data_IF_714774047285
#
_entry.id   IF_714774047285
#
_cell.length_a   1.000
_cell.length_b   1.000
_cell.length_c   1.000
_cell.angle_alpha   90.00
_cell.angle_beta   90.00
_cell.angle_gamma   90.00
#
_symmetry.space_group_name_H-M   'P 1'
#
loop_
_entity.id
_entity.type
_entity.pdbx_description
1 polymer ?
#
# COMPACT_ATOMS: atom_id res chain seq x y z
N UNK A 1 -14.28 6.13 -5.24
CA UNK A 1 -14.13 7.18 -3.76
C UNK A 1 -14.48 7.32 -2.42
N UNK A 2 -15.08 6.70 -1.62
CA UNK A 2 -16.25 6.19 -0.96
C UNK A 2 -15.81 6.38 0.80
N UNK A 3 -14.23 6.23 0.86
CA UNK A 3 -13.39 6.00 1.67
C UNK A 3 -12.59 7.07 2.37
N UNK A 4 -13.16 8.32 2.03
CA UNK A 4 -12.04 9.16 2.40
C UNK A 4 -10.67 9.17 2.54
N UNK A 5 -9.81 8.15 1.82
CA UNK A 5 -8.49 8.23 1.95
C UNK A 5 -7.79 8.81 1.12
N UNK A 6 -6.63 9.58 1.74
CA UNK A 6 -5.80 10.51 0.89
C UNK A 6 -5.17 9.61 -0.12
N UNK A 7 -4.90 9.72 -1.26
CA UNK A 7 -4.07 8.58 -2.28
C UNK A 7 -3.66 9.83 -3.16
N UNK A 8 -2.93 9.23 -3.89
CA UNK A 8 -2.03 9.84 -5.03
C UNK A 8 -1.40 8.87 -5.70
N UNK A 9 -1.37 9.39 -7.12
CA UNK A 9 -0.94 8.64 -8.19
C UNK A 9 0.41 9.34 -8.53
N UNK A 10 1.25 8.43 -8.53
CA UNK A 10 3.07 9.38 -8.93
C UNK A 10 2.64 9.11 -10.67
N UNK A 11 2.73 9.51 -11.43
CA UNK A 11 2.31 9.58 -12.75
C UNK A 11 3.79 9.72 -13.87
N UNK A 12 5.04 10.36 -12.72
CA UNK A 12 5.77 10.88 -13.28
C UNK A 12 6.64 9.19 -14.26
N UNK A 13 7.43 10.24 -15.27
CA UNK A 13 8.35 9.10 -16.22
C UNK A 13 9.70 8.03 -15.36
N UNK A 14 10.04 8.45 -13.80
CA UNK A 14 10.85 8.10 -13.05
C UNK A 14 10.41 6.22 -12.97
N UNK A 15 11.66 5.64 -12.94
CA UNK A 15 12.19 4.25 -12.69
C UNK A 15 11.12 3.94 -11.35
N UNK A 16 10.79 2.39 -11.70
CA UNK A 16 9.70 1.94 -10.22
C UNK A 16 10.56 2.40 -8.51
N UNK A 17 12.26 2.11 -9.13
CA UNK A 17 13.09 2.22 -7.74
C UNK A 17 12.86 3.47 -7.49
N UNK A 18 12.76 4.83 -7.94
CA UNK A 18 13.42 5.88 -8.20
C UNK A 18 11.88 6.07 -7.18
N UNK A 19 10.09 6.17 -7.66
CA UNK A 19 9.45 6.60 -7.19
C UNK A 19 9.09 5.81 -5.94
N UNK A 20 9.65 5.03 -5.14
CA UNK A 20 9.61 3.88 -4.53
C UNK A 20 10.27 4.63 -3.35
N UNK A 21 11.71 5.12 -3.51
CA UNK A 21 12.38 6.29 -3.09
C UNK A 21 12.01 7.47 -2.17
N UNK A 22 11.13 7.75 -3.34
CA UNK A 22 10.65 9.47 -3.43
C UNK A 22 9.38 9.28 -2.45
N UNK A 23 8.49 8.10 -2.49
CA UNK A 23 7.52 8.07 -1.60
C UNK A 23 7.56 7.64 -0.11
N UNK A 24 8.88 6.69 0.29
CA UNK A 24 9.68 6.46 0.97
C UNK A 24 10.33 7.96 2.27
N UNK A 25 11.05 8.61 0.74
CA UNK A 25 11.46 10.10 1.83
C UNK A 25 10.33 10.82 1.47
N UNK A 26 9.12 10.68 1.26
CA UNK A 26 8.17 11.45 1.64
C UNK A 26 7.30 11.15 2.94
N UNK A 27 7.61 9.69 3.67
CA UNK A 27 7.05 9.31 4.82
C UNK A 27 5.63 8.80 4.21
N UNK A 28 5.36 8.61 3.42
CA UNK A 28 4.38 8.50 2.64
C UNK A 28 3.83 6.66 3.37
N UNK A 29 3.25 6.20 4.27
CA UNK A 29 2.68 5.34 5.26
C UNK A 29 2.40 3.96 4.28
N UNK A 30 1.50 4.55 3.43
CA UNK A 30 0.91 3.03 2.41
C UNK A 30 1.49 3.36 1.13
N UNK A 31 2.30 2.78 0.44
CA UNK A 31 2.35 2.29 -0.95
C UNK A 31 2.06 1.23 -1.72
N UNK A 32 1.04 1.65 -2.86
CA UNK A 32 0.78 0.83 -3.48
C UNK A 32 1.53 0.82 -5.00
N UNK A 33 2.22 -0.50 -4.98
CA UNK A 33 2.80 -0.60 -6.23
C UNK A 33 1.91 -1.38 -7.78
N UNK A 34 1.02 -0.96 -8.80
CA UNK A 34 0.50 -1.94 -9.49
C UNK A 34 1.33 -1.30 -10.80
N UNK A 35 1.65 -3.01 -11.33
CA UNK A 35 2.00 -3.19 -12.72
C UNK A 35 1.06 -3.92 -13.79
N UNK A 36 1.44 -4.23 -14.95
CA UNK A 36 0.91 -5.03 -15.88
C UNK A 36 0.05 -6.38 -14.95
N UNK A 37 0.62 -7.07 -14.01
CA UNK A 37 0.28 -8.07 -13.51
C UNK A 37 -0.75 -8.03 -12.66
N UNK A 38 -0.09 -7.28 -11.66
CA UNK A 38 -1.56 -6.85 -10.92
C UNK A 38 -2.57 -6.22 -11.21
N UNK A 39 -2.58 -5.09 -12.16
CA UNK A 39 -3.65 -4.75 -13.08
C UNK A 39 -4.85 -6.27 -14.10
N UNK A 40 -3.86 -6.94 -14.38
CA UNK A 40 -4.56 -8.37 -14.65
C UNK A 40 -5.40 -8.96 -14.01
N UNK A 41 -4.68 -9.01 -12.69
CA UNK A 41 -5.02 -10.00 -11.25
C UNK A 41 -5.74 -9.10 -10.35
N UNK A 42 -6.16 -8.14 -10.59
CA UNK A 42 -6.94 -6.84 -9.66
C UNK A 42 -6.25 -7.35 -8.42
N UNK A 43 -5.25 -7.00 -8.38
CA UNK A 43 -4.36 -6.99 -7.20
C UNK A 43 -3.43 -5.76 -6.70
N UNK A 44 -2.84 -5.57 -5.70
CA UNK A 44 -1.88 -4.65 -5.32
C UNK A 44 -0.37 -5.37 -4.76
N UNK A 45 0.61 -5.00 -4.82
CA UNK A 45 1.68 -4.94 -4.00
C UNK A 45 1.98 -3.80 -3.11
N UNK A 46 1.60 -3.97 -2.03
CA UNK A 46 1.45 -3.17 -0.72
C UNK A 46 2.92 -3.31 -0.08
N UNK A 47 3.22 -2.23 0.33
CA UNK A 47 4.50 -2.13 1.00
C UNK A 47 4.42 -0.67 2.08
N UNK A 48 4.91 -1.00 2.96
CA UNK A 48 4.43 0.10 4.64
C UNK A 48 5.63 0.73 4.24
N UNK A 49 5.81 1.82 5.29
CA UNK A 49 7.26 2.89 5.74
C UNK A 49 7.98 2.14 6.56
N UNK A 50 8.84 1.80 6.78
CA UNK A 50 9.84 1.52 7.41
C UNK A 50 9.87 -0.43 7.79
N UNK A 51 8.60 -0.66 6.90
CA UNK A 51 8.49 -2.33 6.81
C UNK A 51 9.04 -2.61 5.68
N UNK A 52 10.02 -3.68 5.98
CA UNK A 52 10.92 -4.72 4.63
C UNK A 52 10.37 -5.08 4.03
N UNK A 53 9.06 -6.03 4.61
CA UNK A 53 8.33 -6.97 4.05
C UNK A 53 7.35 -6.11 2.99
N UNK A 54 6.85 -6.90 1.68
CA UNK A 54 5.69 -6.15 0.78
C UNK A 54 4.63 -7.63 0.94
N UNK A 55 3.58 -7.33 0.58
CA UNK A 55 2.53 -8.59 0.66
C UNK A 55 1.59 -8.06 -0.92
N UNK A 56 1.27 -9.15 -1.24
CA UNK A 56 0.91 -9.06 -2.61
C UNK A 56 -0.65 -9.54 -2.43
N UNK A 57 -1.71 -8.48 -2.27
CA UNK A 57 -3.21 -8.91 -1.98
C UNK A 57 -4.22 -8.37 -2.87
N UNK A 58 -5.37 -9.03 -3.23
CA UNK A 58 -6.22 -8.66 -3.86
C UNK A 58 -6.82 -7.47 -3.83
N UNK A 59 -7.46 -6.17 -4.80
CA UNK A 59 -7.10 -5.03 -4.43
C UNK A 59 -8.63 -4.78 -3.18
N UNK A 60 -9.56 -5.91 -3.42
CA UNK A 60 -11.22 -5.38 -2.58
C UNK A 60 -10.30 -5.63 -0.93
N UNK A 61 -9.71 -6.86 -0.99
CA UNK A 61 -9.07 -6.79 0.47
C UNK A 61 -8.35 -6.03 0.99
N UNK A 62 -7.41 -5.53 0.06
CA UNK A 62 -6.34 -3.98 0.34
C UNK A 62 -7.19 -2.82 1.14
N UNK A 63 -8.40 -2.70 -0.01
CA UNK A 63 -9.37 -1.39 0.43
C UNK A 63 -9.78 -1.24 1.93
N UNK A 64 -10.30 -2.64 1.93
CA UNK A 64 -11.12 -2.79 3.31
C UNK A 64 -10.59 -2.69 4.17
N UNK A 65 -9.42 -3.28 4.15
CA UNK A 65 -7.81 -3.34 5.67
C UNK A 65 -7.56 -1.87 5.61
N UNK A 66 -6.95 -1.08 4.64
CA UNK A 66 -7.03 0.52 4.88
C UNK A 66 -8.36 1.15 5.56
N UNK A 67 -9.44 0.76 5.11
CA UNK A 67 -10.31 1.54 5.69
C UNK A 67 -10.64 1.19 7.17
N UNK A 68 -10.40 -0.13 7.74
CA UNK A 68 -10.33 -0.42 8.84
C UNK A 68 -9.02 -0.15 10.04
N UNK A 69 -8.24 -0.21 9.44
CA UNK A 69 -7.21 0.69 9.59
C UNK A 69 -6.69 2.32 10.26
N UNK A 70 -7.64 2.87 9.23
CA UNK A 70 -8.22 4.35 8.98
C UNK A 70 -9.02 4.92 10.35
N UNK A 71 -10.40 3.79 10.47
CA UNK A 71 -11.34 3.77 11.23
C UNK A 71 -10.92 3.47 12.63
N UNK A 72 -10.06 2.75 12.90
CA UNK A 72 -9.95 2.16 14.28
C UNK A 72 -8.55 3.23 14.72
N UNK A 73 -7.91 4.00 13.82
CA UNK A 73 -6.87 4.33 13.92
C UNK A 73 -5.49 3.80 14.62
N UNK A 74 -5.39 2.66 13.84
CA UNK A 74 -4.07 1.91 13.97
C UNK A 74 -2.61 2.80 13.19
N UNK A 75 -1.90 2.49 14.01
CA UNK A 75 -0.58 2.48 13.56
C UNK A 75 0.24 1.65 12.77
N UNK A 76 0.31 1.82 11.49
CA UNK A 76 0.65 1.26 10.06
C UNK A 76 2.14 0.60 9.96
N UNK A 77 2.82 0.80 10.90
CA UNK A 77 4.22 0.57 11.01
C UNK A 77 4.63 -0.47 11.93
N UNK A 78 3.37 -0.92 13.21
CA UNK A 78 3.24 -1.97 13.85
C UNK A 78 3.06 -3.44 13.04
N UNK A 79 4.06 -4.40 13.69
CA UNK A 79 3.87 -5.88 12.98
C UNK A 79 2.60 -6.27 13.12
N UNK A 80 1.66 -5.83 14.63
CA UNK A 80 0.59 -6.39 14.98
C UNK A 80 -1.02 -5.84 14.15
N UNK A 81 -0.64 -4.57 13.26
CA UNK A 81 -1.64 -4.05 12.56
C UNK A 81 -1.76 -4.45 11.24
N UNK A 82 -0.75 -5.59 10.75
CA UNK A 82 -0.67 -6.04 9.23
C UNK A 82 -2.14 -6.73 8.88
N UNK A 83 -2.44 -6.43 7.74
CA UNK A 83 -3.36 -7.05 7.18
C UNK A 83 -3.61 -8.39 7.26
N UNK A 84 -4.90 -9.24 6.75
CA UNK A 84 -4.83 -10.81 6.60
C UNK A 84 -3.88 -11.30 5.62
N UNK A 85 -3.00 -11.76 5.46
CA UNK A 85 -2.77 -12.05 4.28
C UNK A 85 -0.92 -11.73 4.49
N UNK A 86 -0.83 -10.66 5.21
CA UNK A 86 0.87 -10.31 5.41
C UNK A 86 1.70 -10.86 5.67
N UNK A 87 1.34 -12.47 6.32
CA UNK A 87 2.32 -12.82 6.98
C UNK A 87 2.55 -13.99 6.03
N UNK A 88 2.04 -13.95 4.91
CA UNK A 88 2.42 -15.28 3.78
C UNK A 88 3.73 -15.22 2.94
#
# INVERSE_FOLDING_TARGET
RATFIRAEVDDSADSFNKKIRNAVTSKIPNMWIVGAKEQETESVTWRRYCVTRQATMKLAEACEALAESRRARLMDNFPDVHPKGWEK
#
